data_IF_974678829997
#
_entry.id   IF_974678829997
#
_cell.length_a   1.000
_cell.length_b   1.000
_cell.length_c   1.000
_cell.angle_alpha   90.00
_cell.angle_beta   90.00
_cell.angle_gamma   90.00
#
_symmetry.space_group_name_H-M   'P 1'
#
loop_
_entity.id
_entity.type
_entity.pdbx_description
1 polymer ?
#
# COMPACT_ATOMS: atom_id res chain seq x y z
N UNK A 1 36.71 10.79 -42.08
CA UNK A 1 35.47 9.77 -42.10
C UNK A 1 34.98 8.90 -40.79
N UNK A 2 35.55 8.41 -40.07
CA UNK A 2 35.62 7.60 -38.86
C UNK A 2 34.83 8.48 -37.42
N UNK A 3 35.03 10.17 -37.48
CA UNK A 3 34.29 11.10 -36.79
C UNK A 3 33.34 11.21 -36.91
N UNK A 4 32.43 11.33 -38.16
CA UNK A 4 31.60 11.30 -38.13
C UNK A 4 30.59 9.76 -37.95
N UNK A 5 31.13 9.02 -38.33
CA UNK A 5 30.21 7.56 -37.67
C UNK A 5 30.09 7.88 -36.10
N UNK A 6 31.22 8.10 -35.39
CA UNK A 6 31.14 8.19 -34.18
C UNK A 6 30.01 9.01 -33.44
N UNK A 7 30.03 10.48 -34.34
CA UNK A 7 28.74 11.33 -34.03
C UNK A 7 27.53 10.65 -33.95
N UNK A 8 27.28 9.95 -35.29
CA UNK A 8 26.26 9.55 -35.39
C UNK A 8 25.89 8.05 -34.31
N UNK A 9 26.97 7.53 -34.32
CA UNK A 9 26.79 6.36 -33.21
C UNK A 9 25.98 7.21 -31.75
N UNK A 10 26.68 7.76 -31.32
CA UNK A 10 26.56 8.83 -30.10
C UNK A 10 25.23 9.56 -29.58
N UNK A 11 24.81 9.97 -31.28
CA UNK A 11 23.31 10.63 -31.34
C UNK A 11 22.15 9.44 -31.19
N UNK A 12 22.29 8.28 -32.59
CA UNK A 12 21.26 7.24 -32.12
C UNK A 12 21.54 6.54 -30.37
N UNK A 13 22.37 6.58 -30.03
CA UNK A 13 22.81 5.95 -28.71
C UNK A 13 21.84 7.16 -27.34
N UNK A 14 22.08 7.99 -27.85
CA UNK A 14 21.11 8.64 -26.51
C UNK A 14 19.96 9.15 -26.96
N UNK A 15 19.12 9.27 -28.45
CA UNK A 15 18.21 8.86 -28.73
C UNK A 15 17.36 7.59 -28.28
N UNK A 16 17.74 6.54 -28.25
CA UNK A 16 17.26 5.38 -27.84
C UNK A 16 17.70 5.09 -26.63
N UNK A 17 18.50 5.69 -25.50
CA UNK A 17 18.67 6.03 -24.43
C UNK A 17 17.11 6.66 -23.79
N UNK A 18 17.17 8.09 -24.22
CA UNK A 18 15.99 9.04 -23.86
C UNK A 18 14.71 8.21 -24.39
N UNK A 19 14.19 7.20 -25.20
CA UNK A 19 13.04 6.49 -25.77
C UNK A 19 13.11 5.49 -24.58
N UNK A 20 13.80 4.70 -24.07
CA UNK A 20 13.79 3.78 -23.06
C UNK A 20 13.61 4.35 -21.69
N UNK A 21 13.99 5.55 -21.63
CA UNK A 21 13.36 6.56 -20.40
C UNK A 21 11.94 6.96 -20.13
N UNK A 22 11.50 7.14 -21.32
CA UNK A 22 9.94 7.53 -21.49
C UNK A 22 9.33 5.90 -21.11
N UNK A 23 9.70 5.16 -22.06
CA UNK A 23 8.80 4.05 -21.63
C UNK A 23 8.86 3.47 -20.13
N UNK A 24 9.61 3.84 -19.45
CA UNK A 24 9.89 3.40 -17.89
C UNK A 24 8.91 4.47 -17.12
N UNK A 25 8.74 5.51 -17.38
CA UNK A 25 8.18 6.60 -17.25
C UNK A 25 6.79 6.32 -17.61
N UNK A 26 6.55 6.06 -18.44
CA UNK A 26 4.96 5.87 -19.10
C UNK A 26 4.47 4.38 -18.42
N UNK A 27 5.24 3.17 -18.06
CA UNK A 27 5.18 2.50 -17.23
C UNK A 27 4.37 2.93 -15.78
N UNK A 28 5.84 3.53 -15.56
CA UNK A 28 5.20 4.01 -13.73
C UNK A 28 3.84 4.93 -13.53
N UNK A 29 3.45 5.80 -14.66
CA UNK A 29 2.30 6.73 -14.92
C UNK A 29 1.10 6.07 -14.67
N UNK A 30 0.94 4.60 -15.85
CA UNK A 30 -0.04 3.65 -15.96
C UNK A 30 -0.27 3.08 -14.72
N UNK A 31 1.00 2.23 -14.16
CA UNK A 31 0.45 1.56 -12.51
C UNK A 31 0.26 2.74 -11.84
N UNK A 32 0.67 3.59 -11.32
CA UNK A 32 -0.04 5.29 -10.79
C UNK A 32 -1.35 5.11 -10.95
N UNK A 33 -1.59 5.40 -12.42
CA UNK A 33 -2.68 5.73 -12.83
C UNK A 33 -3.98 4.72 -12.18
N UNK A 34 -3.64 3.47 -12.18
CA UNK A 34 -4.22 2.20 -12.11
C UNK A 34 -4.67 2.21 -10.40
N UNK A 35 -3.40 2.57 -10.14
CA UNK A 35 -3.55 2.57 -8.29
C UNK A 35 -4.76 3.17 -7.69
N UNK A 36 -4.66 4.37 -8.81
CA UNK A 36 -5.80 5.73 -7.77
C UNK A 36 -6.80 5.21 -8.85
N UNK A 37 -7.14 4.45 -9.70
CA UNK A 37 -8.28 4.30 -10.18
C UNK A 37 -9.21 3.22 -9.35
N UNK A 38 -8.22 2.59 -8.66
CA UNK A 38 -8.84 1.72 -7.36
C UNK A 38 -9.03 2.16 -5.98
N UNK A 39 -8.61 3.01 -6.11
CA UNK A 39 -8.58 3.46 -4.50
C UNK A 39 -9.79 4.48 -3.94
N UNK A 40 -11.07 3.27 -4.45
CA UNK A 40 -12.69 3.74 -4.42
C UNK A 40 -12.51 2.68 -2.65
N UNK A 41 -11.75 4.09 -1.60
CA UNK A 41 -11.86 3.73 -0.07
C UNK A 41 -13.17 3.40 0.31
N UNK A 42 -13.65 2.50 1.19
CA UNK A 42 -14.62 2.19 1.60
C UNK A 42 -15.09 3.58 3.00
N UNK A 43 -16.15 3.46 2.94
CA UNK A 43 -16.81 4.48 3.93
C UNK A 43 -16.46 4.34 5.19
N UNK A 44 -16.13 3.33 5.12
CA UNK A 44 -15.58 2.78 6.72
C UNK A 44 -14.06 3.43 6.62
N UNK A 45 -13.26 3.16 6.15
CA UNK A 45 -11.82 3.63 5.63
C UNK A 45 -12.12 5.30 6.01
N UNK A 46 -13.10 6.44 5.11
CA UNK A 46 -13.03 7.28 5.44
C UNK A 46 -13.41 7.75 6.78
N UNK A 47 -14.15 7.28 7.18
CA UNK A 47 -14.57 7.11 9.18
C UNK A 47 -13.30 7.22 9.87
N UNK A 48 -12.20 6.10 9.50
CA UNK A 48 -11.39 6.03 10.49
C UNK A 48 -10.06 7.03 10.22
N UNK A 49 -10.07 7.71 8.92
CA UNK A 49 -8.70 8.20 9.04
C UNK A 49 -9.16 9.36 9.18
N UNK A 50 -10.64 9.97 9.31
CA UNK A 50 -10.90 11.47 9.45
C UNK A 50 -10.97 11.69 11.07
N UNK A 51 -10.06 10.88 11.98
CA UNK A 51 -9.95 10.87 13.39
C UNK A 51 -9.12 10.45 13.93
N UNK A 52 -8.47 10.63 14.88
CA UNK A 52 -7.50 9.82 15.99
C UNK A 52 -7.93 8.41 15.99
N UNK A 53 -7.59 7.61 16.53
CA UNK A 53 -7.86 5.85 15.80
C UNK A 53 -8.41 6.16 17.73
N UNK A 54 -7.38 6.65 18.47
CA UNK A 54 -8.23 6.50 20.22
C UNK A 54 -8.19 5.13 20.97
N UNK A 55 -9.89 4.71 21.02
CA UNK A 55 -10.03 3.30 21.72
C UNK A 55 -10.66 2.90 20.75
N UNK A 56 -10.78 2.92 19.69
CA UNK A 56 -11.76 2.18 18.34
C UNK A 56 -11.42 1.03 18.37
N UNK A 57 -12.48 0.02 18.33
CA UNK A 57 -12.23 -1.56 18.42
C UNK A 57 -10.89 -1.73 17.11
N UNK A 58 -11.20 -2.86 17.09
CA UNK A 58 -10.08 -3.30 15.55
C UNK A 58 -11.26 -3.76 14.47
N UNK A 59 -12.36 -4.03 14.96
CA UNK A 59 -13.43 -4.21 14.10
C UNK A 59 -13.63 -2.70 13.37
N UNK A 60 -13.29 -1.52 13.76
CA UNK A 60 -13.19 -0.42 12.61
C UNK A 60 -12.54 0.23 11.71
N UNK A 61 -11.44 -1.29 11.75
CA UNK A 61 -10.44 -1.15 10.79
C UNK A 61 -11.04 -1.29 9.13
N UNK A 62 -10.63 -0.29 8.16
CA UNK A 62 -10.84 -1.24 6.44
C UNK A 62 -10.65 -2.61 6.65
N UNK A 63 -11.23 -3.14 5.94
CA UNK A 63 -10.67 -4.78 5.53
C UNK A 63 -10.89 -5.68 6.61
N UNK A 64 -11.44 -5.19 8.16
CA UNK A 64 -11.52 -6.15 8.69
C UNK A 64 -13.35 -5.77 9.62
N UNK A 65 -13.53 -7.03 9.09
CA UNK A 65 -15.37 -7.33 9.18
C UNK A 65 -15.30 -8.23 10.82
N UNK A 66 -16.52 -8.32 11.18
CA UNK A 66 -16.81 -9.10 12.58
C UNK A 66 -16.03 -9.90 12.42
N UNK A 67 -16.14 -10.97 11.40
CA UNK A 67 -15.60 -12.40 11.41
C UNK A 67 -14.36 -12.49 12.18
N UNK A 68 -13.27 -11.01 11.31
CA UNK A 68 -11.82 -11.07 11.22
C UNK A 68 -11.90 -10.47 12.32
N UNK A 69 -12.20 -9.94 12.83
CA UNK A 69 -12.31 -8.82 14.12
C UNK A 69 -12.34 -9.65 15.65
N UNK A 70 -13.20 -10.51 15.33
CA UNK A 70 -13.18 -11.66 16.84
C UNK A 70 -12.04 -12.35 16.51
N UNK A 71 -11.23 -13.13 16.12
CA UNK A 71 -10.43 -13.74 15.31
C UNK A 71 -9.26 -13.12 16.44
N UNK A 72 -8.68 -11.87 15.54
CA UNK A 72 -7.80 -10.22 16.08
C UNK A 72 -7.74 -10.52 17.58
N UNK A 73 -9.30 -10.54 18.11
CA UNK A 73 -9.82 -10.39 19.86
C UNK A 73 -9.10 -11.53 19.93
N UNK A 74 -9.35 -12.40 19.64
CA UNK A 74 -8.91 -13.85 20.35
C UNK A 74 -7.70 -13.88 20.31
N UNK A 75 -6.80 -13.22 19.27
CA UNK A 75 -5.61 -13.62 19.47
C UNK A 75 -4.72 -11.94 19.94
N UNK A 76 -5.07 -11.81 20.83
CA UNK A 76 -5.40 -10.22 21.64
C UNK A 76 -5.32 -8.82 20.55
N UNK A 77 -5.28 -9.26 19.77
CA UNK A 77 -5.86 -7.51 18.71
C UNK A 77 -7.21 -7.39 19.03
N UNK A 78 -7.56 -6.58 20.28
CA UNK A 78 -8.57 -6.01 20.57
C UNK A 78 -9.16 -4.75 20.27
N UNK A 79 -8.04 -3.85 20.06
CA UNK A 79 -7.99 -2.47 19.44
C UNK A 79 -7.42 -2.23 18.34
N UNK A 80 -7.61 -1.06 18.02
CA UNK A 80 -6.84 -0.88 16.72
C UNK A 80 -5.62 -0.22 16.85
N UNK A 81 -5.26 0.10 17.83
CA UNK A 81 -3.84 0.64 18.27
C UNK A 81 -3.24 -0.67 18.46
N UNK A 82 -3.59 -1.87 18.69
CA UNK A 82 -2.98 -2.96 19.02
C UNK A 82 -2.45 -3.73 17.44
N UNK A 83 -3.16 -3.54 16.55
CA UNK A 83 -2.94 -4.02 15.12
C UNK A 83 -2.38 -2.49 14.16
N UNK A 84 -2.14 -1.55 15.37
CA UNK A 84 -1.19 -0.28 14.14
C UNK A 84 0.18 -0.82 14.88
N UNK A 85 0.65 -0.92 16.40
CA UNK A 85 1.80 -1.45 16.60
C UNK A 85 2.64 -2.80 15.79
N UNK A 86 1.26 -3.44 15.98
CA UNK A 86 2.43 -4.38 15.03
C UNK A 86 2.45 -4.01 13.11
N UNK A 87 1.92 -3.74 12.66
CA UNK A 87 1.93 -2.60 11.59
C UNK A 87 3.52 -1.59 11.62
N UNK A 88 3.60 -1.27 12.79
CA UNK A 88 4.71 -0.26 13.08
C UNK A 88 6.11 -1.10 13.03
N UNK A 89 6.07 -2.46 14.08
CA UNK A 89 6.91 -3.49 14.27
C UNK A 89 7.03 -4.30 12.83
N UNK A 90 6.67 -4.21 11.78
CA UNK A 90 7.05 -4.68 10.80
C UNK A 90 7.14 -3.71 9.56
N UNK A 91 7.32 -2.58 10.35
CA UNK A 91 8.23 -1.43 9.53
C UNK A 91 7.38 -0.91 8.56
N UNK A 92 5.97 -1.19 8.49
CA UNK A 92 5.02 -0.75 7.48
C UNK A 92 5.21 -1.58 6.33
N UNK A 93 6.00 -3.20 6.30
CA UNK A 93 6.43 -3.66 5.21
C UNK A 93 4.83 -4.33 4.63
N UNK A 94 4.46 -3.56 3.48
CA UNK A 94 3.48 -4.74 3.06
C UNK A 94 2.87 -5.77 3.04
N UNK A 95 3.81 -7.04 2.30
CA UNK A 95 4.25 -7.81 2.36
C UNK A 95 3.73 -9.04 3.24
N UNK A 96 4.88 -8.47 4.72
CA UNK A 96 4.96 -8.95 5.96
C UNK A 96 3.69 -8.97 6.17
N UNK A 97 2.84 -7.77 6.88
CA UNK A 97 1.52 -7.15 7.05
C UNK A 97 0.66 -8.24 6.51
N UNK A 98 0.33 -7.96 5.20
CA UNK A 98 -0.74 -9.47 4.49
C UNK A 98 -0.27 -10.31 5.07
N UNK A 99 0.83 -11.51 4.88
CA UNK A 99 1.38 -12.34 5.44
C UNK A 99 0.82 -12.61 6.62
N UNK A 100 1.37 -11.70 7.86
CA UNK A 100 0.72 -11.62 9.35
C UNK A 100 -0.88 -11.72 9.55
N UNK A 101 -1.38 -10.86 8.96
CA UNK A 101 -2.97 -10.94 8.82
C UNK A 101 -3.40 -12.10 8.20
N UNK A 102 -2.90 -12.67 7.02
CA UNK A 102 -3.31 -14.21 6.67
C UNK A 102 -3.37 -15.44 7.73
N UNK A 103 -2.06 -15.32 8.98
CA UNK A 103 -2.07 -15.91 10.11
C UNK A 103 -2.17 -15.90 10.98
N UNK A 104 -2.60 -14.49 11.52
CA UNK A 104 -3.44 -14.22 12.34
C UNK A 104 -4.92 -14.34 12.27
N UNK A 105 -5.80 -13.80 11.60
CA UNK A 105 -6.71 -13.90 11.41
C UNK A 105 -7.92 -14.86 10.02
N UNK A 106 -6.81 -15.06 8.97
CA UNK A 106 -6.82 -15.67 7.82
C UNK A 106 -7.91 -14.48 7.03
N UNK A 107 -7.58 -13.33 7.20
CA UNK A 107 -7.91 -12.74 6.05
C UNK A 107 -7.09 -12.89 4.71
N UNK A 108 -8.21 -12.66 3.70
CA UNK A 108 -8.09 -12.82 2.55
C UNK A 108 -7.36 -11.57 1.84
N UNK A 109 -6.63 -11.81 0.83
CA UNK A 109 -5.89 -10.70 -0.01
C UNK A 109 -6.20 -9.12 -0.48
N UNK A 110 -7.34 -8.95 -0.32
CA UNK A 110 -8.16 -8.05 -0.40
C UNK A 110 -8.22 -7.27 0.97
N UNK A 111 -9.00 -8.08 2.12
CA UNK A 111 -9.10 -7.58 3.67
C UNK A 111 -7.70 -7.30 3.93
N UNK A 112 -6.33 -7.58 3.57
CA UNK A 112 -5.04 -7.35 4.08
C UNK A 112 -4.88 -6.32 3.75
N UNK A 113 -4.97 -6.09 2.26
CA UNK A 113 -4.84 -4.68 1.46
C UNK A 113 -5.74 -3.67 1.94
N UNK A 114 -6.79 -3.72 2.47
CA UNK A 114 -7.93 -2.66 2.61
C UNK A 114 -7.36 -1.98 3.99
N UNK A 115 -7.07 -3.11 4.75
CA UNK A 115 -6.59 -2.71 6.40
C UNK A 115 -5.12 -2.21 5.89
N UNK A 116 -3.86 -2.86 5.17
CA UNK A 116 -2.91 -1.64 5.05
C UNK A 116 -2.93 -0.77 4.38
N UNK A 117 -4.02 -0.45 3.68
CA UNK A 117 -4.17 1.03 2.88
C UNK A 117 -4.90 1.85 4.30
N UNK A 118 -5.35 1.32 4.84
CA UNK A 118 -6.16 2.08 6.00
C UNK A 118 -5.25 2.81 6.86
N UNK A 119 -4.39 1.74 7.36
CA UNK A 119 -3.48 2.15 8.88
C UNK A 119 -1.86 3.01 7.95
N UNK A 120 -1.74 3.38 6.64
CA UNK A 120 -0.79 3.69 5.72
C UNK A 120 -1.20 5.42 5.62
N UNK A 121 -2.48 5.24 5.34
CA UNK A 121 -3.14 6.63 5.29
C UNK A 121 -3.45 7.15 6.43
N UNK A 122 -3.88 6.70 7.74
CA UNK A 122 -3.89 7.05 9.01
C UNK A 122 -2.63 7.42 9.74
N UNK A 123 -1.36 6.91 9.29
CA UNK A 123 -0.03 7.02 9.58
C UNK A 123 0.28 8.85 9.29
N UNK A 124 -0.44 8.55 7.58
CA UNK A 124 0.55 9.75 6.79
C UNK A 124 -0.13 11.09 7.16
N UNK A 125 -1.41 11.18 7.97
CA UNK A 125 -2.21 12.18 8.35
C UNK A 125 -2.19 12.49 10.02
N UNK A 126 -1.61 11.33 10.89
CA UNK A 126 -1.33 11.40 12.44
C UNK A 126 -0.10 11.39 12.91
N UNK A 127 0.58 10.86 12.18
CA UNK A 127 1.76 10.03 12.43
C UNK A 127 3.40 10.55 11.70
#
# INVERSE_FOLDING_TARGET
MLIFEFVIFCSLLLVLIKKKKEEKQNKAKEVEYFRFKMSSTSQKHKNFVAEPMGEKPVTDLAGVGEVLGRRLEAAGFDKAYVVLGQYLVLKKNKELFQEWMKDACSANAKQSNDCYQCLTDWCEEFL
#
